data_IF_703356105393
#
_entry.id   IF_703356105393
#
_cell.length_a   1.000
_cell.length_b   1.000
_cell.length_c   1.000
_cell.angle_alpha   90.00
_cell.angle_beta   90.00
_cell.angle_gamma   90.00
#
_symmetry.space_group_name_H-M   'P 1'
#
loop_
_entity.id
_entity.type
_entity.pdbx_description
1 polymer ?
#
# COMPACT_ATOMS: atom_id res chain seq x y z
N UNK A 1 -12.28 20.45 50.23
CA UNK A 1 -12.96 21.11 48.84
C UNK A 1 -12.06 21.29 48.02
N UNK A 2 -11.95 19.67 46.84
CA UNK A 2 -13.13 19.28 46.18
C UNK A 2 -14.22 19.53 45.20
N UNK A 3 -13.10 19.33 44.20
CA UNK A 3 -14.09 19.38 42.86
C UNK A 3 -12.55 19.20 41.69
N UNK A 4 -11.69 18.09 41.58
CA UNK A 4 -10.83 17.77 40.17
C UNK A 4 -10.75 16.47 40.25
N UNK A 5 -11.23 15.68 40.85
CA UNK A 5 -10.77 13.88 40.79
C UNK A 5 -11.76 13.37 40.61
N UNK A 6 -13.21 13.49 40.02
CA UNK A 6 -14.29 13.04 39.91
C UNK A 6 -14.77 12.07 38.53
N UNK A 7 -13.40 12.94 36.86
CA UNK A 7 -13.51 12.40 35.47
C UNK A 7 -12.93 11.54 35.08
N UNK A 8 -12.33 10.62 36.21
CA UNK A 8 -11.50 9.86 35.70
C UNK A 8 -12.52 8.11 35.90
N UNK A 9 -13.34 8.21 36.07
CA UNK A 9 -13.63 6.89 36.43
C UNK A 9 -15.01 6.26 36.14
N UNK A 10 -15.11 7.12 34.63
CA UNK A 10 -16.10 6.21 33.92
C UNK A 10 -16.41 5.23 32.49
N UNK A 11 -16.40 4.41 32.45
CA UNK A 11 -16.02 3.47 31.76
C UNK A 11 -16.97 3.75 30.38
N UNK A 12 -17.37 4.64 30.22
CA UNK A 12 -18.46 5.45 29.62
C UNK A 12 -17.64 6.38 28.55
N UNK A 13 -16.87 7.36 29.62
CA UNK A 13 -15.97 8.00 28.67
C UNK A 13 -15.29 7.35 28.36
N UNK A 14 -14.08 6.25 28.37
CA UNK A 14 -13.85 5.77 27.47
C UNK A 14 -14.41 5.27 25.88
N UNK A 15 -15.88 4.34 26.63
CA UNK A 15 -16.20 4.59 24.95
C UNK A 15 -16.45 5.55 24.31
N UNK A 16 -16.77 6.86 25.28
CA UNK A 16 -17.37 7.64 24.29
C UNK A 16 -15.81 8.49 23.35
N UNK A 17 -14.57 8.33 23.89
CA UNK A 17 -13.02 8.72 23.64
C UNK A 17 -12.55 8.15 22.80
N UNK A 18 -12.92 6.85 23.17
CA UNK A 18 -12.56 5.82 21.97
C UNK A 18 -14.08 5.45 20.92
N UNK A 19 -14.80 5.88 20.87
CA UNK A 19 -15.71 5.98 20.05
C UNK A 19 -15.57 7.29 19.10
N UNK A 20 -14.85 8.22 19.68
CA UNK A 20 -14.63 9.92 19.17
C UNK A 20 -13.31 9.37 18.45
N UNK A 21 -12.56 8.52 18.97
CA UNK A 21 -11.06 8.31 17.99
C UNK A 21 -11.06 7.38 17.27
N UNK A 22 -12.48 6.29 17.26
CA UNK A 22 -12.59 5.44 16.27
C UNK A 22 -13.54 6.55 15.01
N UNK A 23 -14.16 7.66 15.57
CA UNK A 23 -14.35 8.60 14.64
C UNK A 23 -13.16 9.61 14.31
N UNK A 24 -12.10 9.07 14.05
CA UNK A 24 -11.17 9.85 13.03
C UNK A 24 -12.06 9.89 12.13
N UNK A 25 -12.37 10.99 11.29
CA UNK A 25 -12.99 11.59 10.76
C UNK A 25 -12.00 10.87 9.38
N UNK A 26 -12.29 9.69 8.71
CA UNK A 26 -12.54 9.27 7.43
C UNK A 26 -13.46 10.00 6.71
N UNK A 27 -13.49 11.38 6.69
CA UNK A 27 -14.55 12.49 5.89
C UNK A 27 -12.78 11.99 4.80
N UNK A 28 -12.91 11.07 4.00
CA UNK A 28 -12.22 10.87 2.83
C UNK A 28 -12.48 12.43 2.16
N UNK A 29 -11.46 13.42 2.34
CA UNK A 29 -12.06 14.59 1.20
C UNK A 29 -11.82 14.38 -0.33
N UNK A 30 -12.37 15.17 -1.21
CA UNK A 30 -11.75 15.35 -2.52
C UNK A 30 -10.85 16.13 -1.92
N UNK A 31 -9.56 15.34 -2.47
CA UNK A 31 -8.20 16.24 -2.59
C UNK A 31 -8.53 17.37 -3.32
N UNK A 32 -7.95 18.02 -3.47
CA UNK A 32 -8.28 19.34 -4.37
C UNK A 32 -6.54 19.58 -5.13
N UNK A 33 -6.67 19.68 -6.35
CA UNK A 33 -5.17 20.13 -6.89
C UNK A 33 -4.83 21.58 -6.74
N UNK A 34 -3.95 21.90 -7.23
CA UNK A 34 -3.31 23.22 -7.22
C UNK A 34 -4.53 24.88 -7.35
N UNK A 35 -5.28 23.77 -8.08
CA UNK A 35 -6.37 24.96 -8.78
C UNK A 35 -7.62 24.80 -7.82
N UNK A 36 -7.95 23.90 -7.25
CA UNK A 36 -8.92 23.96 -6.11
C UNK A 36 -10.31 22.64 -6.37
N UNK A 37 -9.79 22.17 -7.89
CA UNK A 37 -10.30 21.05 -8.04
C UNK A 37 -10.38 19.43 -7.41
N UNK A 38 -11.17 18.85 -7.42
CA UNK A 38 -11.37 17.78 -7.04
C UNK A 38 -10.75 16.82 -7.53
N UNK A 39 -9.29 16.03 -6.83
CA UNK A 39 -8.50 15.26 -7.48
C UNK A 39 -9.09 13.41 -7.59
N UNK A 40 -10.86 13.52 -6.87
CA UNK A 40 -11.45 12.30 -7.08
C UNK A 40 -12.76 12.47 -7.83
N UNK A 41 -13.18 11.88 -8.69
CA UNK A 41 -14.63 11.92 -9.17
C UNK A 41 -15.87 11.59 -7.83
N UNK A 42 -16.63 12.62 -7.81
CA UNK A 42 -17.71 12.80 -7.64
C UNK A 42 -18.21 11.19 -7.13
N UNK A 43 -18.75 10.51 -8.24
CA UNK A 43 -19.33 8.87 -8.25
C UNK A 43 -18.49 8.09 -7.90
N UNK A 44 -17.22 8.03 -7.75
CA UNK A 44 -16.24 7.43 -7.29
C UNK A 44 -16.27 7.45 -5.69
N UNK A 45 -16.19 8.92 -5.05
CA UNK A 45 -16.19 9.30 -4.05
C UNK A 45 -17.22 9.07 -3.23
N UNK A 46 -18.61 8.89 -3.91
CA UNK A 46 -19.68 8.64 -3.28
C UNK A 46 -19.95 6.82 -2.55
N UNK A 47 -19.32 6.11 -4.32
CA UNK A 47 -19.89 4.50 -3.50
C UNK A 47 -18.52 4.10 -2.74
N UNK A 48 -17.46 5.22 -2.05
CA UNK A 48 -16.42 4.57 -1.45
C UNK A 48 -16.88 5.30 -0.08
N UNK A 49 -17.27 6.27 -0.03
CA UNK A 49 -17.50 7.04 1.39
C UNK A 49 -19.37 6.66 2.07
N UNK A 50 -20.12 5.76 1.08
CA UNK A 50 -20.88 5.50 1.73
C UNK A 50 -20.65 3.67 2.12
N UNK A 51 -19.52 3.23 1.64
CA UNK A 51 -19.05 1.87 1.53
C UNK A 51 -17.74 1.86 3.19
N UNK A 52 -17.24 2.65 2.95
CA UNK A 52 -16.17 2.53 4.16
C UNK A 52 -16.51 3.17 5.16
N UNK A 53 -17.33 3.69 5.82
CA UNK A 53 -17.81 3.81 7.10
C UNK A 53 -18.25 2.62 7.72
N UNK A 54 -18.10 2.68 9.09
CA UNK A 54 -18.11 1.20 10.21
C UNK A 54 -19.52 0.45 9.84
N UNK A 55 -20.33 1.19 9.94
CA UNK A 55 -21.97 1.17 9.92
C UNK A 55 -22.78 1.04 8.11
N UNK A 56 -21.74 0.74 7.38
CA UNK A 56 -22.24 0.22 6.17
C UNK A 56 -22.93 -0.85 5.85
N UNK A 57 -24.19 -0.79 5.22
CA UNK A 57 -25.03 -2.18 4.93
C UNK A 57 -24.41 -2.50 3.40
N UNK A 58 -23.91 -1.74 3.24
CA UNK A 58 -23.17 -1.87 1.57
C UNK A 58 -22.06 -2.89 1.47
N UNK A 59 -22.28 -4.01 0.89
CA UNK A 59 -21.36 -5.02 0.80
C UNK A 59 -19.98 -4.75 -0.47
N UNK A 60 -18.77 -5.28 -0.02
CA UNK A 60 -17.94 -4.81 -1.08
C UNK A 60 -18.06 -5.10 -2.19
N UNK A 61 -19.09 -6.45 -2.74
CA UNK A 61 -20.00 -6.96 -3.79
C UNK A 61 -20.82 -6.06 -4.44
N UNK A 62 -21.75 -5.24 -3.93
CA UNK A 62 -22.42 -4.22 -4.43
C UNK A 62 -21.85 -3.28 -4.49
N UNK A 63 -20.67 -2.47 -3.64
CA UNK A 63 -19.84 -1.59 -4.36
C UNK A 63 -18.85 -1.84 -5.58
N UNK A 64 -18.34 -2.86 -5.61
CA UNK A 64 -17.82 -3.07 -7.10
C UNK A 64 -18.65 -3.27 -8.60
N UNK A 65 -19.97 -3.60 -8.45
CA UNK A 65 -20.59 -3.56 -9.09
C UNK A 65 -21.39 -1.70 -9.16
N UNK A 66 -21.15 -1.36 -8.28
CA UNK A 66 -21.51 0.13 -8.55
C UNK A 66 -20.40 0.93 -9.29
N UNK A 67 -19.32 0.67 -8.68
CA UNK A 67 -17.83 1.15 -9.51
C UNK A 67 -18.10 0.61 -10.89
N UNK A 68 -18.46 -0.42 -11.42
CA UNK A 68 -18.89 -1.45 -12.78
C UNK A 68 -19.48 0.04 -13.39
N UNK A 69 -20.68 0.29 -13.01
CA UNK A 69 -21.21 0.78 -13.62
C UNK A 69 -21.29 2.08 -14.11
N UNK A 70 -20.17 3.18 -13.46
CA UNK A 70 -19.70 3.95 -13.96
C UNK A 70 -18.61 4.11 -15.35
N UNK A 71 -18.34 2.64 -16.10
CA UNK A 71 -17.68 2.32 -16.76
C UNK A 71 -18.57 3.04 -18.22
N UNK A 72 -17.83 3.59 -19.14
CA UNK A 72 -18.70 4.21 -20.34
C UNK A 72 -19.04 3.20 -21.19
N UNK A 73 -19.89 3.37 -21.95
CA UNK A 73 -20.54 2.23 -23.23
C UNK A 73 -19.25 2.82 -24.14
N UNK A 74 -18.66 1.89 -24.74
CA UNK A 74 -17.65 1.26 -25.88
C UNK A 74 -18.15 2.37 -26.65
N UNK A 75 -17.15 2.96 -27.91
CA UNK A 75 -17.71 3.84 -28.76
C UNK A 75 -18.26 2.46 -29.90
N UNK A 76 -18.73 3.50 -30.79
CA UNK A 76 -19.23 2.48 -31.96
C UNK A 76 -19.43 0.80 -31.87
N UNK A 77 -20.12 0.52 -30.41
CA UNK A 77 -20.10 -0.45 -30.47
C UNK A 77 -19.62 -1.53 -30.34
N UNK A 78 -17.84 -1.38 -30.73
CA UNK A 78 -16.66 -2.12 -30.43
C UNK A 78 -16.71 -2.53 -28.96
N UNK A 79 -16.01 -3.56 -28.63
CA UNK A 79 -15.61 -4.14 -27.87
C UNK A 79 -14.51 -3.53 -26.72
N UNK A 80 -14.09 -2.43 -27.18
CA UNK A 80 -13.04 -1.62 -26.99
C UNK A 80 -13.28 -0.24 -26.12
N UNK A 81 -12.94 -0.06 -24.89
CA UNK A 81 -12.82 1.18 -23.93
C UNK A 81 -11.70 1.92 -23.82
N UNK A 82 -12.24 3.03 -23.52
CA UNK A 82 -11.15 3.85 -23.53
C UNK A 82 -10.02 3.88 -21.81
N UNK A 83 -8.86 4.18 -22.25
CA UNK A 83 -8.06 3.97 -21.73
C UNK A 83 -7.87 4.85 -20.27
N UNK A 84 -8.40 6.08 -20.75
CA UNK A 84 -8.29 7.46 -19.73
C UNK A 84 -9.21 7.59 -18.43
N UNK A 85 -9.82 7.06 -19.37
CA UNK A 85 -11.27 6.54 -18.30
C UNK A 85 -10.68 5.91 -16.79
N UNK A 86 -10.12 4.64 -16.99
CA UNK A 86 -9.44 3.36 -16.13
C UNK A 86 -8.47 4.34 -15.40
N UNK A 87 -7.68 4.86 -15.96
CA UNK A 87 -6.42 6.04 -15.65
C UNK A 87 -7.11 6.60 -14.64
N UNK A 88 -8.05 7.38 -14.41
CA UNK A 88 -8.73 8.23 -13.82
C UNK A 88 -8.99 7.44 -12.41
N UNK A 89 -10.15 6.28 -12.90
CA UNK A 89 -10.61 5.71 -11.97
C UNK A 89 -9.66 5.28 -10.53
N UNK A 90 -8.39 4.50 -11.74
CA UNK A 90 -7.33 4.30 -10.57
C UNK A 90 -6.80 4.98 -9.75
N UNK A 91 -6.45 6.32 -9.76
CA UNK A 91 -6.00 7.58 -9.76
C UNK A 91 -7.00 7.93 -8.45
N UNK A 92 -8.06 7.80 -8.66
CA UNK A 92 -9.28 8.13 -7.35
C UNK A 92 -8.93 6.81 -6.32
N UNK A 93 -9.20 6.02 -6.95
CA UNK A 93 -8.99 5.00 -5.79
C UNK A 93 -7.88 4.81 -5.13
N UNK A 94 -6.44 5.31 -5.73
CA UNK A 94 -5.04 5.60 -4.66
C UNK A 94 -5.74 6.70 -4.17
N UNK A 95 -6.14 7.66 -4.26
CA UNK A 95 -6.14 9.61 -4.12
C UNK A 95 -6.76 8.83 -2.60
N UNK A 96 -8.12 7.62 -2.85
CA UNK A 96 -8.90 7.49 -1.21
C UNK A 96 -7.80 6.92 -0.46
N UNK A 97 -6.72 5.48 -0.95
CA UNK A 97 -6.40 4.83 -0.27
C UNK A 97 -4.83 5.35 0.99
N UNK A 98 -4.05 6.66 0.25
CA UNK A 98 -3.36 7.25 0.80
C UNK A 98 -3.53 8.06 2.00
N UNK A 99 -5.22 8.33 1.54
CA UNK A 99 -6.07 9.08 2.61
C UNK A 99 -5.85 8.21 3.85
N UNK A 100 -5.78 6.87 4.00
CA UNK A 100 -6.40 5.68 4.90
C UNK A 100 -4.92 5.71 5.67
N UNK A 101 -4.73 5.99 6.90
CA UNK A 101 -3.84 4.88 7.89
C UNK A 101 -3.58 3.74 7.49
N UNK A 102 -2.15 2.86 7.81
CA UNK A 102 -1.74 2.10 7.19
C UNK A 102 -2.04 0.99 7.59
N UNK A 103 -2.75 1.27 9.20
CA UNK A 103 -3.38 0.02 9.91
C UNK A 103 -4.59 0.07 10.25
N UNK A 104 -5.44 0.91 9.49
CA UNK A 104 -7.04 0.97 9.30
C UNK A 104 -7.71 0.20 9.09
N UNK A 105 -8.67 -0.49 9.63
CA UNK A 105 -9.35 -1.27 8.87
C UNK A 105 -10.08 -1.00 7.70
N UNK A 106 -10.44 0.20 7.26
CA UNK A 106 -11.02 0.72 6.40
C UNK A 106 -10.29 0.70 4.99
N UNK A 107 -8.49 0.40 4.90
CA UNK A 107 -7.65 0.00 3.87
C UNK A 107 -8.45 -1.52 3.79
N UNK A 108 -8.51 -2.47 4.85
CA UNK A 108 -9.29 -3.95 4.12
C UNK A 108 -10.55 -3.98 3.46
N UNK A 109 -11.53 -2.81 3.83
CA UNK A 109 -12.46 -2.56 2.94
C UNK A 109 -12.30 -1.84 1.25
N UNK A 110 -11.51 -1.10 1.22
CA UNK A 110 -10.82 -0.67 0.22
C UNK A 110 -10.08 -1.78 -0.98
N UNK A 111 -9.43 -2.67 -0.17
CA UNK A 111 -9.23 -4.19 -0.56
C UNK A 111 -10.21 -4.97 -1.15
N UNK A 112 -11.10 -5.60 -0.49
CA UNK A 112 -12.28 -6.24 -0.55
C UNK A 112 -12.95 -5.67 -2.14
N UNK A 113 -13.12 -4.25 -2.06
CA UNK A 113 -13.28 -4.11 -3.71
C UNK A 113 -13.17 -4.27 -4.73
N UNK A 114 -11.72 -4.00 -4.92
CA UNK A 114 -10.41 -4.05 -5.45
C UNK A 114 -10.58 -5.68 -5.65
N UNK A 115 -10.82 -6.72 -4.82
CA UNK A 115 -10.96 -8.13 -5.51
C UNK A 115 -12.56 -8.44 -5.97
N UNK A 116 -13.03 -7.81 -5.26
CA UNK A 116 -14.37 -8.22 -5.89
C UNK A 116 -14.80 -7.39 -7.16
N UNK A 117 -14.05 -6.82 -7.62
CA UNK A 117 -14.05 -6.39 -9.29
C UNK A 117 -13.80 -7.45 -9.98
N UNK A 118 -12.26 -7.90 -9.73
CA UNK A 118 -11.30 -9.02 -10.25
C UNK A 118 -12.76 -10.49 -10.57
N UNK A 119 -13.71 -10.19 -9.46
CA UNK A 119 -14.60 -11.46 -9.43
C UNK A 119 -15.65 -11.06 -10.54
N UNK A 120 -16.06 -10.06 -11.29
CA UNK A 120 -16.84 -9.84 -11.82
C UNK A 120 -16.96 -10.45 -13.14
N UNK A 121 -18.49 -10.86 -13.70
CA UNK A 121 -18.57 -11.53 -15.34
C UNK A 121 -17.56 -10.97 -15.85
N UNK A 122 -16.83 -11.52 -17.20
CA UNK A 122 -16.15 -11.22 -18.52
C UNK A 122 -17.24 -10.70 -19.00
N UNK A 123 -17.29 -9.90 -19.47
CA UNK A 123 -18.49 -8.79 -20.42
C UNK A 123 -18.14 -9.05 -22.08
N UNK A 124 -16.26 -9.23 -22.17
CA UNK A 124 -15.94 -9.14 -23.42
C UNK A 124 -15.19 -8.10 -23.58
N UNK A 125 -15.48 -6.96 -22.90
CA UNK A 125 -14.98 -5.61 -22.99
C UNK A 125 -13.61 -5.63 -22.80
N UNK A 126 -12.54 -5.16 -23.33
CA UNK A 126 -10.74 -4.70 -23.61
C UNK A 126 -10.45 -2.85 -23.17
N UNK A 127 -9.46 -3.06 -22.67
CA UNK A 127 -8.86 -1.72 -22.54
C UNK A 127 -7.63 -2.52 -23.21
N UNK A 128 -7.18 -1.92 -24.48
CA UNK A 128 -6.09 -2.79 -25.04
C UNK A 128 -5.97 -4.18 -25.93
N UNK A 129 -5.19 -5.35 -24.86
CA UNK A 129 -5.37 -6.67 -24.49
C UNK A 129 -5.64 -7.33 -23.45
N UNK A 130 -6.31 -6.46 -22.49
CA UNK A 130 -6.66 -6.60 -20.98
C UNK A 130 -8.23 -6.68 -20.87
N UNK A 131 -8.30 -7.42 -20.28
CA UNK A 131 -9.71 -8.18 -20.04
C UNK A 131 -10.70 -7.02 -18.76
N UNK A 132 -11.23 -6.06 -18.69
CA UNK A 132 -12.02 -5.49 -17.90
C UNK A 132 -12.19 -6.25 -16.88
N UNK A 133 -11.79 -5.47 -15.48
CA UNK A 133 -11.73 -6.19 -14.48
C UNK A 133 -10.80 -7.39 -13.75
N UNK A 134 -10.80 -8.07 -14.68
CA UNK A 134 -10.03 -9.66 -14.24
C UNK A 134 -9.06 -9.03 -14.49
N UNK A 135 -8.09 -8.55 -15.62
CA UNK A 135 -6.59 -7.86 -15.45
C UNK A 135 -6.45 -6.51 -15.16
N UNK A 136 -7.33 -5.67 -14.32
CA UNK A 136 -7.47 -4.58 -14.06
C UNK A 136 -6.62 -3.44 -14.66
N UNK A 137 -7.18 -3.34 -16.14
CA UNK A 137 -6.51 -2.63 -17.68
C UNK A 137 -6.10 -1.34 -16.82
N UNK A 138 -4.55 -1.05 -17.19
CA UNK A 138 -4.45 0.48 -16.73
C UNK A 138 -3.94 0.83 -15.61
N UNK A 139 -3.90 -0.21 -14.42
CA UNK A 139 -3.77 -0.66 -12.84
C UNK A 139 -2.38 -0.19 -12.65
N UNK A 140 -1.24 -0.84 -13.48
CA UNK A 140 -0.14 -0.44 -13.34
C UNK A 140 0.73 0.67 -13.80
N UNK A 141 -0.25 1.14 -14.78
CA UNK A 141 0.97 3.14 -15.53
C UNK A 141 0.36 3.74 -14.16
N UNK A 142 -0.85 3.70 -13.22
CA UNK A 142 -1.63 4.93 -12.13
C UNK A 142 -0.52 4.75 -11.39
N UNK A 143 -0.25 3.19 -10.64
CA UNK A 143 0.81 3.02 -9.83
C UNK A 143 2.13 3.55 -10.24
N UNK A 144 2.69 2.90 -11.57
CA UNK A 144 3.93 3.83 -11.76
C UNK A 144 4.08 5.17 -11.42
N UNK A 145 3.03 6.18 -11.88
CA UNK A 145 3.30 7.71 -11.97
C UNK A 145 3.52 8.07 -9.97
N UNK A 146 2.98 7.07 -9.24
CA UNK A 146 3.07 7.72 -8.15
C UNK A 146 4.59 7.12 -7.54
N UNK A 147 5.49 6.10 -8.62
CA UNK A 147 6.57 5.21 -7.94
C UNK A 147 7.86 6.08 -8.58
N UNK A 148 7.59 7.56 -8.91
CA UNK A 148 8.70 8.30 -8.56
C UNK A 148 9.26 9.35 -6.74
N UNK A 149 9.43 8.25 -6.21
CA UNK A 149 9.15 9.00 -4.96
C UNK A 149 8.31 9.57 -4.44
N UNK A 150 8.71 10.16 -3.17
CA UNK A 150 7.13 10.98 -2.36
C UNK A 150 7.18 12.32 -2.56
N UNK A 151 6.83 13.03 -2.64
CA UNK A 151 6.96 14.58 -2.97
C UNK A 151 8.09 15.18 -2.08
N UNK A 152 8.23 15.98 -1.87
CA UNK A 152 8.85 17.18 -0.81
C UNK A 152 8.35 18.84 -0.96
N UNK A 153 8.69 19.23 0.49
CA UNK A 153 7.94 20.04 0.49
C UNK A 153 9.17 20.63 1.83
N UNK A 154 8.98 21.96 1.92
CA UNK A 154 10.00 22.98 2.79
C UNK A 154 9.29 22.75 4.11
N UNK A 155 8.06 22.63 4.06
CA UNK A 155 7.37 22.83 5.58
C UNK A 155 7.39 21.39 6.18
N UNK A 156 7.29 21.09 7.23
CA UNK A 156 7.40 19.67 7.92
C UNK A 156 6.03 19.78 8.17
N UNK A 157 5.24 20.20 8.06
CA UNK A 157 3.68 19.66 8.90
C UNK A 157 3.33 18.98 7.33
N UNK A 158 3.05 20.13 6.32
CA UNK A 158 2.87 19.35 4.51
C UNK A 158 4.18 17.77 4.49
N UNK A 159 5.12 17.57 4.97
CA UNK A 159 6.04 16.69 4.66
C UNK A 159 5.14 15.48 5.54
N UNK A 160 5.38 15.63 6.30
CA UNK A 160 4.48 14.44 7.05
C UNK A 160 3.53 14.26 6.54
N UNK A 161 2.10 15.00 6.25
CA UNK A 161 1.60 14.76 5.67
C UNK A 161 1.51 13.78 4.25
N UNK A 162 2.73 14.27 3.16
CA UNK A 162 3.03 13.55 2.01
C UNK A 162 3.83 12.27 2.52
N UNK A 163 4.69 12.19 3.16
CA UNK A 163 5.45 11.00 4.16
C UNK A 163 4.19 10.31 4.32
N UNK A 164 3.04 10.22 5.02
CA UNK A 164 1.99 9.85 5.49
C UNK A 164 1.10 8.89 4.13
N UNK A 165 1.15 9.67 2.93
CA UNK A 165 0.35 9.02 2.07
C UNK A 165 1.46 8.22 1.03
N UNK A 166 2.49 8.23 1.31
CA UNK A 166 3.43 7.43 0.68
C UNK A 166 3.26 5.89 1.43
N UNK A 167 3.47 6.20 2.46
CA UNK A 167 3.30 4.75 3.45
C UNK A 167 1.97 4.48 3.08
N UNK A 168 1.31 4.64 3.48
CA UNK A 168 -0.64 4.51 2.94
C UNK A 168 -0.96 3.59 1.30
N UNK A 169 -0.32 4.48 0.37
CA UNK A 169 0.11 3.86 -0.92
C UNK A 169 0.57 2.41 -0.89
N UNK A 170 1.63 2.39 -0.17
CA UNK A 170 2.55 1.37 0.10
C UNK A 170 1.78 -0.07 0.58
N UNK A 171 1.02 0.70 1.65
CA UNK A 171 0.20 -0.34 2.52
C UNK A 171 -0.79 -1.01 1.65
N UNK A 172 -1.57 -0.23 0.74
CA UNK A 172 -2.35 -0.64 -0.27
C UNK A 172 -1.91 -1.35 -0.95
N UNK A 173 -0.51 -0.95 -1.86
CA UNK A 173 -0.01 -2.05 -2.77
C UNK A 173 0.66 -3.86 -1.97
N UNK A 174 1.16 -3.47 -1.21
CA UNK A 174 1.28 -4.80 -0.02
C UNK A 174 0.22 -5.58 0.03
N UNK A 175 -0.98 -5.07 0.58
CA UNK A 175 -2.13 -5.98 0.58
C UNK A 175 -2.90 -6.32 -0.38
N UNK A 176 -2.85 -5.50 -1.55
CA UNK A 176 -3.28 -6.32 -3.07
C UNK A 176 -2.83 -7.15 -3.23
N UNK A 177 -0.59 -6.81 -3.21
CA UNK A 177 -0.03 -8.44 -3.50
C UNK A 177 -0.56 -9.38 -2.61
N UNK A 178 -0.70 -9.63 -1.37
CA UNK A 178 -1.00 -10.51 -0.37
C UNK A 178 -2.52 -11.27 -0.79
N UNK A 179 -3.38 -10.19 -1.33
CA UNK A 179 -4.61 -10.92 -1.53
C UNK A 179 -4.90 -11.39 -3.12
N UNK A 180 -3.37 -11.53 -3.69
CA UNK A 180 -3.71 -12.08 -5.23
C UNK A 180 -3.71 -11.22 -6.16
N UNK A 181 -4.05 -9.74 -6.05
CA UNK A 181 -4.73 -9.15 -6.77
C UNK A 181 -4.12 -8.79 -7.80
N UNK A 182 -2.63 -8.20 -7.41
CA UNK A 182 -1.81 -7.77 -8.82
C UNK A 182 -0.35 -8.68 -7.96
N UNK A 183 0.51 -8.18 -9.02
CA UNK A 183 1.79 -9.30 -8.87
C UNK A 183 3.35 -8.10 -8.85
N UNK A 184 2.85 -7.14 -8.34
CA UNK A 184 3.85 -5.95 -7.83
C UNK A 184 5.20 -5.90 -7.27
N UNK A 185 5.31 -7.46 -7.00
CA UNK A 185 6.35 -7.95 -6.04
C UNK A 185 7.90 -6.57 -6.18
N UNK A 186 8.11 -6.06 -7.58
CA UNK A 186 8.91 -5.18 -7.32
C UNK A 186 9.52 -4.59 -6.85
N UNK A 187 7.80 -3.65 -6.68
CA UNK A 187 8.08 -2.52 -5.65
C UNK A 187 8.30 -2.86 -4.12
N UNK A 188 8.30 -4.09 -3.60
CA UNK A 188 8.65 -4.69 -2.29
C UNK A 188 10.10 -4.41 -2.53
N UNK A 189 10.97 -4.93 -3.30
CA UNK A 189 12.21 -5.17 -4.00
C UNK A 189 12.57 -3.55 -3.89
N UNK A 190 12.40 -2.66 -4.17
CA UNK A 190 12.38 -1.10 -4.68
C UNK A 190 12.56 -0.35 -3.16
N UNK A 191 11.71 -0.92 -2.25
CA UNK A 191 11.37 -0.24 -1.23
C UNK A 191 12.23 -0.94 0.59
N UNK A 192 12.47 -2.05 0.30
CA UNK A 192 14.17 -2.19 0.71
C UNK A 192 14.92 -2.24 0.54
N UNK A 193 15.25 -1.98 -0.74
CA UNK A 193 16.44 -1.58 -1.06
C UNK A 193 16.57 -0.36 -0.41
N UNK A 194 15.42 0.80 -0.90
CA UNK A 194 15.72 2.09 -0.85
C UNK A 194 15.89 2.48 0.78
N UNK A 195 15.58 1.42 1.57
CA UNK A 195 15.20 1.65 3.44
C UNK A 195 16.75 0.85 3.88
N UNK A 196 17.16 -0.71 3.12
CA UNK A 196 18.16 -0.60 3.84
C UNK A 196 19.50 -1.35 3.12
N UNK A 197 19.22 -1.11 1.82
CA UNK A 197 21.27 -1.49 1.09
C UNK A 197 21.49 -0.26 0.75
N UNK A 198 20.76 1.17 0.81
CA UNK A 198 21.62 2.62 1.00
C UNK A 198 22.28 3.11 1.93
N UNK A 199 23.30 3.80 1.99
CA UNK A 199 23.41 4.31 2.64
C UNK A 199 23.03 5.53 2.88
N UNK A 200 22.33 5.56 4.50
CA UNK A 200 21.38 6.31 5.19
C UNK A 200 21.52 7.76 6.12
N UNK A 201 23.40 7.97 6.08
CA UNK A 201 23.85 8.94 6.59
C UNK A 201 23.56 10.17 6.51
N UNK A 202 23.06 10.15 5.06
CA UNK A 202 23.07 11.59 4.84
C UNK A 202 21.46 12.02 4.36
N UNK A 203 20.74 11.14 5.35
CA UNK A 203 19.30 10.81 4.47
C UNK A 203 18.88 12.09 6.20
N UNK A 204 17.65 12.99 5.51
CA UNK A 204 16.89 13.51 6.47
C UNK A 204 16.32 12.71 7.99
N UNK A 205 16.27 12.50 8.94
CA UNK A 205 15.47 11.32 10.07
C UNK A 205 14.12 11.46 9.65
N UNK A 206 13.47 11.92 9.43
CA UNK A 206 11.63 11.55 8.67
C UNK A 206 11.85 11.00 7.34
N UNK A 207 12.70 11.53 6.62
CA UNK A 207 12.68 10.30 5.65
C UNK A 207 13.15 8.75 5.75
N UNK A 208 14.52 8.59 6.65
CA UNK A 208 14.77 7.12 7.24
C UNK A 208 13.06 6.51 7.98
N UNK A 209 12.76 6.81 8.48
CA UNK A 209 11.44 6.44 9.58
C UNK A 209 10.31 6.41 8.39
N UNK A 210 10.07 7.53 7.05
CA UNK A 210 9.21 7.24 6.60
C UNK A 210 9.45 5.98 5.32
N UNK A 211 10.93 5.43 4.97
CA UNK A 211 11.64 4.40 4.47
C UNK A 211 11.31 3.37 4.97
N UNK A 212 11.38 3.08 6.17
CA UNK A 212 11.38 1.64 7.14
C UNK A 212 9.65 1.62 7.03
N UNK A 213 9.05 2.47 7.90
CA UNK A 213 7.51 2.13 8.09
C UNK A 213 7.13 1.64 6.35
N UNK A 214 7.52 2.13 5.13
CA UNK A 214 7.36 2.01 3.92
C UNK A 214 7.75 0.60 3.40
N UNK A 215 8.53 0.07 3.91
CA UNK A 215 9.07 -1.32 3.15
C UNK A 215 8.71 -2.26 4.39
N UNK A 216 8.42 -2.07 6.06
CA UNK A 216 7.85 -2.72 6.71
C UNK A 216 6.27 -3.05 6.00
N UNK A 217 5.68 -2.04 5.33
CA UNK A 217 4.25 -2.65 4.83
C UNK A 217 4.39 -3.72 4.45
N UNK A 218 5.55 -4.04 3.29
CA UNK A 218 5.97 -4.97 2.37
C UNK A 218 5.99 -6.32 3.12
N UNK A 219 6.90 -6.42 4.01
CA UNK A 219 6.97 -7.49 5.25
C UNK A 219 5.94 -7.68 5.77
N UNK A 220 4.96 -7.10 6.57
CA UNK A 220 3.79 -7.30 7.43
C UNK A 220 2.59 -7.59 6.68
N UNK A 221 2.37 -7.16 5.14
CA UNK A 221 1.05 -7.62 4.41
C UNK A 221 1.88 -8.81 3.04
N UNK A 222 2.63 -8.34 2.44
CA UNK A 222 2.99 -9.32 1.57
C UNK A 222 3.79 -10.27 1.82
N UNK A 223 5.08 -10.18 3.07
CA UNK A 223 5.93 -11.06 3.50
C UNK A 223 5.65 -12.47 3.35
N UNK A 224 4.70 -13.12 3.11
CA UNK A 224 4.18 -14.47 2.94
C UNK A 224 4.16 -14.55 1.63
N UNK A 225 4.13 -13.97 0.91
CA UNK A 225 4.05 -13.86 -0.73
C UNK A 225 5.40 -13.47 -1.07
N UNK A 226 6.13 -12.84 -0.59
CA UNK A 226 7.43 -12.89 -1.20
C UNK A 226 8.13 -13.80 -0.49
N UNK A 227 8.42 -14.61 0.61
CA UNK A 227 8.97 -15.51 1.17
C UNK A 227 8.64 -17.03 0.45
N UNK A 228 7.22 -17.28 -0.39
CA UNK A 228 6.82 -18.43 -0.74
C UNK A 228 7.76 -18.45 -2.36
N UNK A 229 7.61 -16.79 -2.83
CA UNK A 229 8.34 -16.68 -4.03
C UNK A 229 9.80 -17.26 -4.04
N UNK A 230 10.45 -16.36 -2.72
CA UNK A 230 12.13 -17.38 -2.64
C UNK A 230 11.92 -18.89 -2.97
N UNK A 231 11.44 -19.66 -2.21
CA UNK A 231 10.94 -20.71 -1.69
C UNK A 231 10.80 -21.90 -3.44
N UNK A 232 10.12 -20.98 -4.04
CA UNK A 232 9.46 -21.59 -5.36
C UNK A 232 10.79 -21.40 -6.88
N UNK A 233 11.46 -20.19 -6.21
CA UNK A 233 12.48 -19.67 -7.58
C UNK A 233 13.66 -19.27 -6.61
N UNK A 234 14.47 -20.54 -6.13
CA UNK A 234 15.62 -19.20 -4.89
C UNK A 234 16.80 -18.59 -5.86
N UNK A 235 16.87 -19.12 -7.42
CA UNK A 235 17.92 -18.47 -8.04
C UNK A 235 17.14 -18.33 -9.57
N UNK A 236 16.35 -17.17 -9.23
CA UNK A 236 15.39 -16.74 -10.68
C UNK A 236 16.63 -16.36 -11.77
N UNK A 237 15.86 -17.01 -12.90
CA UNK A 237 16.64 -15.99 -14.16
C UNK A 237 16.34 -14.55 -14.52
N UNK A 238 17.00 -13.88 -14.37
CA UNK A 238 15.95 -12.29 -14.71
C UNK A 238 16.52 -12.14 -16.31
N UNK A 239 15.69 -11.53 -16.94
CA UNK A 239 16.02 -10.17 -18.58
C UNK A 239 16.80 -9.37 -17.81
N UNK A 240 17.49 -8.81 -18.70
CA UNK A 240 18.36 -7.60 -18.65
C UNK A 240 17.93 -6.49 -17.78
N UNK A 241 16.58 -6.19 -18.46
CA UNK A 241 15.46 -5.35 -17.86
C UNK A 241 15.40 -5.65 -15.78
N UNK A 242 14.94 -6.76 -16.05
CA UNK A 242 14.77 -7.10 -14.81
C UNK A 242 16.23 -6.96 -13.57
N UNK A 243 17.06 -7.53 -14.28
CA UNK A 243 18.12 -7.35 -13.40
C UNK A 243 18.92 -6.11 -13.07
N UNK A 244 18.05 -4.95 -14.36
CA UNK A 244 18.36 -3.66 -13.69
C UNK A 244 17.18 -2.55 -13.14
N UNK A 245 16.34 -3.00 -12.78
CA UNK A 245 15.47 -2.92 -12.55
C UNK A 245 15.37 -3.52 -10.55
N UNK A 246 15.62 -4.25 -10.47
CA UNK A 246 15.77 -5.25 -9.18
C UNK A 246 17.03 -5.03 -8.83
N UNK A 247 18.07 -4.33 -9.22
CA UNK A 247 20.01 -4.64 -8.88
C UNK A 247 19.72 -4.24 -7.03
N UNK A 248 20.79 -4.42 -7.03
CA UNK A 248 20.94 -4.20 -4.87
C UNK A 248 21.44 -2.89 -5.26
N UNK A 249 21.51 -1.91 -4.19
CA UNK A 249 21.99 -0.84 -3.51
C UNK A 249 23.03 -1.57 -2.90
N UNK A 250 24.33 -0.15 -2.66
CA UNK A 250 25.29 0.15 -2.59
C UNK A 250 26.12 -1.09 -1.39
N UNK A 251 25.06 -1.17 -0.46
CA UNK A 251 25.86 -1.97 0.78
C UNK A 251 24.94 -3.38 0.90
N UNK A 252 24.70 -4.27 0.12
CA UNK A 252 24.51 -5.26 -0.40
C UNK A 252 25.24 -5.55 -1.98
N UNK A 253 26.13 -6.93 -1.81
CA UNK A 253 27.08 -7.30 -2.54
C UNK A 253 26.46 -8.25 -3.23
N UNK A 254 25.15 -8.73 -3.12
CA UNK A 254 24.87 -10.62 -3.64
C UNK A 254 24.36 -9.95 -5.00
N UNK A 255 23.60 -10.76 -5.63
CA UNK A 255 23.07 -11.00 -6.89
C UNK A 255 21.23 -10.22 -6.88
N UNK A 256 20.77 -9.68 -7.89
CA UNK A 256 19.59 -8.94 -8.03
C UNK A 256 18.29 -9.98 -8.31
N UNK A 257 17.26 -9.35 -7.90
CA UNK A 257 16.34 -9.94 -7.66
C UNK A 257 15.90 -10.17 -6.04
N UNK A 258 14.41 -11.10 -5.84
CA UNK A 258 14.06 -11.87 -4.35
C UNK A 258 14.97 -12.81 -4.12
N UNK A 259 15.72 -13.16 -3.03
CA UNK A 259 16.30 -14.19 -2.77
C UNK A 259 16.88 -14.37 -1.62
N UNK A 260 17.03 -15.72 -0.93
CA UNK A 260 17.36 -15.62 0.35
C UNK A 260 18.40 -14.92 1.09
N UNK A 261 19.73 -15.16 0.57
CA UNK A 261 20.74 -14.29 1.14
C UNK A 261 20.32 -12.73 0.99
N UNK A 262 19.32 -11.74 -0.17
CA UNK A 262 19.15 -10.72 0.31
C UNK A 262 18.13 -10.42 1.26
N UNK A 263 17.26 -11.35 1.75
CA UNK A 263 16.03 -11.79 2.75
C UNK A 263 17.07 -11.66 3.80
N UNK A 264 18.07 -12.41 4.05
CA UNK A 264 18.94 -12.58 5.38
C UNK A 264 19.58 -10.86 5.26
N UNK A 265 20.11 -10.20 4.34
CA UNK A 265 20.83 -9.08 4.53
C UNK A 265 19.57 -8.15 4.91
N UNK A 266 18.48 -8.03 4.70
CA UNK A 266 17.24 -7.00 5.06
C UNK A 266 17.17 -7.30 6.00
N UNK A 267 16.48 -8.33 6.83
CA UNK A 267 16.01 -8.67 8.15
C UNK A 267 17.12 -8.38 9.38
N UNK A 268 18.71 -7.95 9.08
CA UNK A 268 19.35 -8.07 9.89
C UNK A 268 19.56 -5.96 10.08
N UNK A 269 19.49 -5.59 8.81
CA UNK A 269 19.76 -3.97 8.16
C UNK A 269 18.16 -3.57 8.92
N UNK A 270 17.13 -4.16 8.89
CA UNK A 270 16.22 -3.71 9.66
C UNK A 270 16.44 -3.21 11.19
N UNK A 271 17.17 -4.47 11.45
CA UNK A 271 17.38 -4.29 13.47
C UNK A 271 18.46 -2.91 13.58
N UNK A 272 19.58 -3.04 12.58
CA UNK A 272 20.31 -1.97 12.45
C UNK A 272 19.55 -0.50 12.37
N UNK A 273 19.14 -0.37 11.56
CA UNK A 273 18.36 0.84 11.27
C UNK A 273 17.21 1.67 12.45
N UNK A 274 16.45 0.33 12.70
CA UNK A 274 15.65 0.62 13.98
C UNK A 274 16.35 1.14 15.30
N UNK A 275 17.72 1.30 15.29
CA UNK A 275 18.40 2.26 16.50
C UNK A 275 18.41 3.82 16.30
N UNK A 276 18.41 4.36 14.61
CA UNK A 276 18.59 5.50 14.05
C UNK A 276 17.37 6.05 14.14
N UNK A 277 16.05 4.95 13.81
CA UNK A 277 14.96 5.72 13.85
C UNK A 277 14.65 6.46 14.95
N UNK A 278 13.87 7.47 14.59
CA UNK A 278 13.50 8.91 15.26
C UNK A 278 11.79 8.67 15.84
N UNK A 279 11.46 8.10 15.30
CA UNK A 279 9.70 7.67 16.04
C UNK A 279 9.49 5.57 16.25
N UNK A 280 9.13 6.13 17.24
CA UNK A 280 8.53 4.74 18.05
C UNK A 280 7.70 3.71 17.06
N UNK A 281 6.86 4.60 16.24
CA UNK A 281 6.43 3.83 15.45
C UNK A 281 7.32 3.34 14.08
N UNK A 282 8.35 4.01 13.56
CA UNK A 282 9.92 3.66 12.81
C UNK A 282 10.12 2.24 13.24
N UNK A 283 10.35 2.56 14.56
CA UNK A 283 11.11 1.75 15.01
C UNK A 283 10.59 0.27 15.45
N UNK A 284 8.95 0.24 16.11
CA UNK A 284 8.83 -0.52 15.92
C UNK A 284 8.47 -1.58 15.32
N UNK A 285 7.87 -0.83 14.17
CA UNK A 285 7.77 -1.42 12.67
C UNK A 285 9.20 -2.82 11.98
N UNK A 286 10.35 -1.68 12.05
CA UNK A 286 11.65 -2.33 11.64
C UNK A 286 11.98 -3.25 12.60
N UNK A 287 11.86 -3.36 13.77
CA UNK A 287 12.18 -4.75 14.74
C UNK A 287 11.42 -5.67 14.31
N UNK A 288 10.09 -5.48 14.24
CA UNK A 288 8.86 -6.30 13.82
C UNK A 288 8.89 -7.11 12.39
N UNK A 289 8.84 -5.83 11.90
CA UNK A 289 9.75 -6.96 9.93
C UNK A 289 10.61 -7.62 10.32
N UNK A 290 11.71 -7.43 11.23
CA UNK A 290 13.35 -8.17 11.48
C UNK A 290 12.62 -9.29 11.90
N UNK A 291 12.05 -8.95 13.01
CA UNK A 291 11.51 -10.40 13.92
C UNK A 291 10.78 -11.88 12.80
N UNK A 292 9.51 -10.88 11.95
CA UNK A 292 8.51 -11.95 11.37
C UNK A 292 9.71 -12.02 9.78
N UNK A 293 10.63 -12.01 9.93
CA UNK A 293 11.73 -12.26 8.42
C UNK A 293 12.61 -13.70 8.76
N UNK A 294 12.71 -13.01 10.18
CA UNK A 294 13.43 -14.60 11.10
C UNK A 294 12.55 -15.63 10.79
N UNK A 295 11.46 -15.45 11.52
CA UNK A 295 10.34 -16.62 11.52
C UNK A 295 10.27 -17.44 10.38
N UNK A 296 10.26 -16.73 8.98
CA UNK A 296 9.90 -17.33 8.05
C UNK A 296 11.50 -17.77 7.47
N UNK A 297 12.09 -17.51 7.78
CA UNK A 297 13.51 -18.15 7.57
C UNK A 297 13.80 -19.77 8.41
N UNK A 298 12.83 -19.47 9.95
CA UNK A 298 13.25 -20.67 10.48
C UNK A 298 11.99 -21.77 9.52
N UNK A 299 10.71 -21.31 9.13
CA UNK A 299 9.38 -21.92 9.34
C UNK A 299 9.23 -22.38 8.13
N UNK A 300 9.44 -21.64 6.57
CA UNK A 300 9.87 -21.50 5.24
C UNK A 300 10.61 -21.61 4.30
N UNK A 301 11.99 -20.87 4.67
CA UNK A 301 12.86 -20.79 3.53
C UNK A 301 14.18 -21.64 3.74
N UNK A 302 13.71 -22.74 5.08
CA UNK A 302 15.08 -23.84 5.36
C UNK A 302 14.62 -24.58 4.16
N UNK A 303 15.83 -25.44 3.71
CA UNK A 303 15.62 -27.14 3.07
C UNK A 303 15.19 -27.61 3.37
N UNK A 304 13.67 -27.84 3.08
CA UNK A 304 12.88 -29.77 3.15
C UNK A 304 13.73 -30.81 3.28
N UNK A 305 13.94 -31.16 4.45
CA UNK A 305 14.91 -32.44 4.89
C UNK A 305 14.22 -33.36 3.80
#
# INVERSE_FOLDING_TARGET
MGEATAALEDPRAWQYLTMQVFRINLNVRPPTDAQGKARIGADVFNIFNDYIVPESSVTAAQAAVAVSKLVPDPADGSNALDDGFFFSLWNDIINIAVQIPHDHPAMDKLLKVMRELTLLPDTGLRVWDSRLWTDLPVLGAAFRERLNGPGTSRNEEEQAVIDREWVGFHAFSAKLISAGVVGYTNQAVWMLRDALEEDTSAKAPSALDRDLVTAAMYIEYAGPILAESIVRTPDPTLSKEDERSLRPGPLYDGKAGLRSDRWLFWLKRFGEQAEKATTDEAKSLALRSSRLMEIWVEKRLQPKS
#
